data_IF_500683564151
#
_entry.id   IF_500683564151
#
_cell.length_a   1.000
_cell.length_b   1.000
_cell.length_c   1.000
_cell.angle_alpha   90.00
_cell.angle_beta   90.00
_cell.angle_gamma   90.00
#
_symmetry.space_group_name_H-M   'P 1'
#
loop_
_entity.id
_entity.type
_entity.pdbx_description
1 polymer ?
#
# COMPACT_ATOMS: atom_id res chain seq x y z
N UNK A 1 -35.16 -5.83 40.43
CA UNK A 1 -34.55 -4.85 39.49
C UNK A 1 -33.28 -5.51 39.18
N UNK A 2 -32.94 -6.21 37.75
CA UNK A 2 -31.54 -7.17 37.34
C UNK A 2 -31.14 -5.70 36.26
N UNK A 3 -29.74 -5.72 36.94
CA UNK A 3 -29.45 -4.99 36.02
C UNK A 3 -28.22 -5.35 35.55
N UNK A 4 -28.22 -5.38 33.79
CA UNK A 4 -27.80 -5.98 33.14
C UNK A 4 -26.10 -5.05 32.57
N UNK A 5 -24.86 -5.59 32.60
CA UNK A 5 -23.81 -5.34 32.55
C UNK A 5 -23.38 -5.44 31.55
N UNK A 6 -23.71 -4.58 29.93
CA UNK A 6 -23.13 -5.26 29.18
C UNK A 6 -21.67 -4.51 28.54
N UNK A 7 -21.03 -5.59 28.60
CA UNK A 7 -19.48 -5.59 28.43
C UNK A 7 -19.22 -4.90 26.85
N UNK A 8 -18.47 -4.00 26.68
CA UNK A 8 -18.22 -3.33 25.15
C UNK A 8 -17.29 -4.49 24.30
N UNK A 9 -17.57 -5.08 23.27
CA UNK A 9 -16.50 -5.85 22.89
C UNK A 9 -16.09 -4.86 21.80
N UNK A 10 -14.60 -4.81 21.82
CA UNK A 10 -14.25 -3.45 20.52
C UNK A 10 -14.46 -4.52 19.04
N UNK A 11 -15.04 -4.06 18.39
CA UNK A 11 -15.75 -4.38 17.07
C UNK A 11 -13.57 -4.01 15.91
N UNK A 12 -12.84 -4.72 16.29
CA UNK A 12 -11.41 -4.75 15.42
C UNK A 12 -12.45 -4.48 13.94
N UNK A 13 -12.68 -3.32 12.78
CA UNK A 13 -12.81 -3.61 11.70
C UNK A 13 -11.73 -3.95 10.58
N UNK A 14 -11.84 -5.05 9.92
CA UNK A 14 -10.97 -5.32 9.31
C UNK A 14 -10.62 -4.30 8.04
N UNK A 15 -9.41 -3.43 8.03
CA UNK A 15 -9.15 -2.76 7.01
C UNK A 15 -8.04 -3.67 5.48
N UNK A 16 -9.02 -3.13 4.70
CA UNK A 16 -8.32 -3.30 3.55
C UNK A 16 -7.95 -2.38 2.60
N UNK A 17 -5.75 -2.29 2.39
CA UNK A 17 -5.81 -1.36 1.27
C UNK A 17 -5.42 -1.96 0.32
N UNK A 18 -5.27 -1.32 -0.49
CA UNK A 18 -5.56 -1.13 -2.56
C UNK A 18 -4.01 -0.53 -2.95
N UNK A 19 -3.56 -1.06 -3.18
CA UNK A 19 -2.01 -0.20 -3.65
C UNK A 19 -1.50 -1.25 -5.27
N UNK A 20 -0.96 0.21 -5.98
CA UNK A 20 -0.62 -0.94 -7.31
C UNK A 20 0.56 0.01 -8.05
N UNK A 21 1.46 -0.40 -8.79
CA UNK A 21 2.99 0.37 -9.18
C UNK A 21 3.69 -0.61 -9.92
N UNK A 22 4.91 -0.13 -9.62
CA UNK A 22 6.21 -0.63 -9.77
C UNK A 22 6.16 -2.38 -9.61
N UNK A 23 6.47 -2.96 -10.33
CA UNK A 23 6.99 -4.82 -10.01
C UNK A 23 8.49 -5.13 -9.81
N UNK A 24 9.26 -4.13 -9.65
CA UNK A 24 10.60 -4.28 -8.68
C UNK A 24 10.34 -4.48 -7.31
N UNK A 25 9.64 -4.17 -6.47
CA UNK A 25 9.00 -4.40 -4.91
C UNK A 25 7.90 -5.28 -4.62
N UNK A 26 7.01 -5.87 -5.84
CA UNK A 26 6.37 -6.27 -5.67
C UNK A 26 6.08 -7.81 -4.74
N UNK A 27 7.41 -8.76 -4.99
CA UNK A 27 7.84 -9.94 -4.55
C UNK A 27 7.43 -9.60 -2.52
N UNK A 28 8.53 -8.29 -2.33
CA UNK A 28 8.40 -8.08 -1.05
C UNK A 28 7.53 -7.26 -0.44
N UNK A 29 6.49 -6.86 -1.09
CA UNK A 29 5.17 -6.21 -0.81
C UNK A 29 3.58 -7.72 -0.44
N UNK A 30 4.21 -8.89 -1.37
CA UNK A 30 3.37 -9.44 -1.21
C UNK A 30 3.79 -10.29 -0.07
N UNK A 31 5.07 -10.44 0.58
CA UNK A 31 5.62 -11.12 1.62
C UNK A 31 5.09 -10.16 2.89
N UNK A 32 5.38 -9.17 2.88
CA UNK A 32 4.63 -8.08 3.96
C UNK A 32 3.41 -8.32 4.08
N UNK A 33 2.72 -7.71 2.90
CA UNK A 33 1.17 -8.35 3.11
C UNK A 33 0.69 -9.63 3.87
N UNK A 34 1.16 -11.23 3.09
CA UNK A 34 0.82 -11.90 3.99
C UNK A 34 1.39 -11.81 5.72
N UNK A 35 2.73 -11.55 6.18
CA UNK A 35 3.02 -11.11 7.36
C UNK A 35 1.69 -10.17 8.10
N UNK A 36 1.83 -9.22 7.72
CA UNK A 36 0.23 -8.50 7.61
C UNK A 36 -0.68 -8.99 8.72
N UNK A 37 -1.48 -9.65 7.21
CA UNK A 37 -2.46 -10.06 7.31
C UNK A 37 -2.64 -11.26 8.62
N UNK A 38 -1.52 -12.05 8.59
CA UNK A 38 -1.33 -13.12 9.77
C UNK A 38 -1.10 -12.32 10.80
N UNK A 39 -0.91 -11.45 11.11
CA UNK A 39 -0.43 -10.65 12.54
C UNK A 39 -1.88 -9.61 13.12
N UNK A 40 -2.74 -9.51 11.93
CA UNK A 40 -3.26 -8.18 12.46
C UNK A 40 -4.63 -8.25 11.98
N UNK A 41 -4.75 -9.54 11.07
CA UNK A 41 -6.31 -9.52 10.36
C UNK A 41 -6.53 -8.33 9.11
N UNK A 42 -5.31 -7.80 8.74
CA UNK A 42 -5.91 -6.54 8.01
C UNK A 42 -5.54 -6.96 6.46
N UNK A 43 -5.66 -6.96 5.70
CA UNK A 43 -5.38 -7.13 4.24
C UNK A 43 -4.95 -6.14 3.38
N UNK A 44 -3.55 -6.31 2.61
CA UNK A 44 -3.16 -5.37 1.68
C UNK A 44 -3.04 -6.16 0.40
N UNK A 45 -3.65 -5.35 -0.64
CA UNK A 45 -3.85 -6.05 -1.70
C UNK A 45 -3.01 -4.66 -2.94
N UNK A 46 -1.75 -5.59 -3.14
CA UNK A 46 -0.83 -4.98 -4.11
C UNK A 46 -0.97 -5.43 -5.86
N UNK A 47 -1.06 -4.61 -6.65
CA UNK A 47 -0.76 -4.91 -8.16
C UNK A 47 0.54 -4.61 -8.87
N UNK A 48 0.71 -4.94 -9.08
CA UNK A 48 2.37 -4.99 -9.74
C UNK A 48 1.91 -4.71 -11.21
N UNK A 49 1.87 -3.51 -11.50
CA UNK A 49 1.19 -3.24 -13.24
C UNK A 49 2.90 -2.19 -14.07
N UNK A 50 3.07 -2.05 -13.17
CA UNK A 50 4.67 -1.34 -13.68
C UNK A 50 4.61 0.48 -12.86
N UNK A 51 5.42 1.11 -12.68
CA UNK A 51 5.67 2.18 -12.12
C UNK A 51 4.88 3.62 -13.32
N UNK A 52 4.49 3.49 -13.82
CA UNK A 52 3.56 4.51 -14.58
C UNK A 52 2.20 3.97 -14.89
N UNK A 53 1.87 2.69 -14.16
CA UNK A 53 0.81 2.57 -14.23
C UNK A 53 -0.21 2.83 -12.69
N UNK A 54 1.22 2.54 -11.03
CA UNK A 54 1.11 3.26 -9.95
C UNK A 54 1.02 4.87 -9.67
N UNK A 55 1.34 5.31 -10.70
CA UNK A 55 1.61 6.86 -10.34
C UNK A 55 -0.08 7.28 -10.89
N UNK A 56 -0.24 6.55 -12.34
CA UNK A 56 -1.82 7.37 -12.47
C UNK A 56 -3.00 6.86 -12.13
N UNK A 57 -3.21 5.57 -10.87
CA UNK A 57 -4.00 5.16 -10.41
C UNK A 57 -3.99 5.65 -8.88
N UNK A 58 -2.84 6.19 -8.11
CA UNK A 58 -2.56 6.83 -7.20
C UNK A 58 -3.05 8.90 -7.38
N UNK A 59 -2.42 8.97 -9.10
CA UNK A 59 -3.04 10.42 -8.90
C UNK A 59 -4.99 10.77 -9.57
N UNK A 60 -5.66 9.62 -10.12
CA UNK A 60 -6.84 9.57 -10.02
C UNK A 60 -7.59 8.76 -8.72
N UNK A 61 -6.65 8.31 -7.75
CA UNK A 61 -7.77 7.95 -6.34
C UNK A 61 -8.49 6.97 -6.42
N UNK A 62 -7.62 6.28 -7.35
CA UNK A 62 -8.45 4.13 -7.80
C UNK A 62 -8.01 3.33 -6.75
N UNK A 63 -7.04 4.13 -5.98
CA UNK A 63 -5.90 2.82 -5.16
C UNK A 63 -5.20 4.08 -3.72
N UNK A 64 -5.18 3.16 -2.90
CA UNK A 64 -4.42 4.27 -1.51
C UNK A 64 -3.29 4.79 -1.82
N UNK A 65 -2.48 3.17 -2.23
CA UNK A 65 -1.04 4.30 -2.60
C UNK A 65 -0.57 3.57 -3.74
N UNK A 66 0.22 4.00 -4.68
CA UNK A 66 1.00 3.93 -5.69
C UNK A 66 2.67 3.84 -5.00
N UNK A 67 2.98 2.84 -6.26
CA UNK A 67 4.80 2.53 -5.96
C UNK A 67 5.14 2.93 -7.47
N UNK A 68 6.13 3.29 -7.15
CA UNK A 68 7.34 3.85 -8.36
C UNK A 68 8.72 3.82 -8.41
N UNK A 69 9.51 2.92 -8.90
CA UNK A 69 10.80 3.49 -9.09
C UNK A 69 11.52 4.19 -9.70
N UNK A 70 10.98 5.23 -10.64
CA UNK A 70 10.81 6.63 -10.61
C UNK A 70 10.01 7.56 -9.81
N UNK A 71 10.54 8.82 -8.95
CA UNK A 71 10.31 9.23 -8.56
C UNK A 71 9.62 10.53 -8.77
N UNK A 72 8.62 10.94 -8.24
CA UNK A 72 8.01 12.23 -8.46
C UNK A 72 8.83 13.27 -8.16
N UNK A 73 8.78 14.78 -9.20
CA UNK A 73 9.62 15.84 -8.56
C UNK A 73 8.86 16.14 -7.21
N UNK A 74 9.14 17.33 -6.57
CA UNK A 74 8.56 17.57 -5.27
C UNK A 74 7.31 18.42 -5.81
N UNK A 75 7.42 19.34 -7.24
CA UNK A 75 6.04 19.95 -7.63
C UNK A 75 4.99 18.87 -7.90
N UNK A 76 5.32 18.24 -9.02
CA UNK A 76 4.25 17.13 -9.15
C UNK A 76 3.55 16.41 -8.22
N UNK A 77 4.64 15.95 -6.89
CA UNK A 77 4.03 15.69 -5.38
C UNK A 77 2.82 16.46 -4.92
N UNK A 78 3.27 18.11 -4.78
CA UNK A 78 2.29 19.30 -4.01
C UNK A 78 1.25 19.63 -5.19
N UNK A 79 0.85 19.43 -6.53
CA UNK A 79 0.22 19.70 -7.48
C UNK A 79 -0.82 18.70 -7.11
N UNK A 80 -0.50 17.26 -6.96
CA UNK A 80 -1.19 16.32 -6.62
C UNK A 80 -1.87 16.05 -5.31
N UNK A 81 -1.37 16.86 -4.47
CA UNK A 81 -1.60 16.49 -2.64
C UNK A 81 -0.86 15.15 -2.34
N UNK A 82 0.15 14.88 -2.89
CA UNK A 82 0.71 13.17 -2.61
C UNK A 82 1.98 13.31 -2.16
N UNK A 83 2.26 12.84 -1.00
CA UNK A 83 3.57 12.31 0.06
C UNK A 83 3.88 11.31 -0.51
N UNK A 84 5.45 10.84 -0.71
CA UNK A 84 6.48 10.16 -1.31
C UNK A 84 7.27 9.91 -0.19
N UNK A 85 7.81 8.60 0.47
CA UNK A 85 8.80 8.03 1.19
C UNK A 85 9.19 6.60 0.25
N UNK A 86 10.66 6.28 0.62
CA UNK A 86 11.17 5.23 0.36
C UNK A 86 10.98 4.07 0.92
N UNK A 87 10.22 2.93 0.51
CA UNK A 87 10.16 1.50 1.05
C UNK A 87 11.57 0.30 0.87
N UNK A 88 11.95 0.33 -0.25
CA UNK A 88 13.14 -0.88 -0.38
C UNK A 88 13.97 -0.01 -0.86
N UNK A 89 14.91 -0.65 -1.17
CA UNK A 89 16.17 -0.46 -1.49
C UNK A 89 16.74 -1.70 -2.18
N UNK A 90 16.97 -1.86 -3.62
CA UNK A 90 17.31 -3.17 -4.25
C UNK A 90 18.64 -3.25 -5.69
N UNK A 91 19.19 -3.71 -5.98
CA UNK A 91 19.42 -4.12 -6.92
C UNK A 91 18.58 -4.32 -8.48
N UNK A 92 19.13 -3.81 -9.65
CA UNK A 92 18.86 -3.95 -10.83
C UNK A 92 19.70 -4.89 -11.76
N UNK A 93 19.89 -5.98 -11.64
CA UNK A 93 20.75 -6.44 -12.97
C UNK A 93 20.09 -7.08 -14.14
N UNK A 94 20.74 -6.41 -15.64
CA UNK A 94 20.25 -6.80 -16.71
C UNK A 94 21.08 -7.69 -17.28
N UNK A 95 21.10 -8.94 -17.34
CA UNK A 95 21.75 -9.81 -18.44
C UNK A 95 22.12 -8.89 -19.80
N UNK A 96 23.33 -8.40 -20.34
CA UNK A 96 23.67 -7.85 -21.22
C UNK A 96 24.06 -9.22 -22.82
#
# INVERSE_FOLDING_TARGET
AATLSMSAFSVFAEASLTGAGATFPAPVYAKWADTYQKETGNKVNYQGIGSSGGVKQIIANTVDFGASDAPLSDEKLAQEGLFQFPTVIGGAASRI
#
